data_IF_218991332235
#
_entry.id   IF_218991332235
#
_cell.length_a   1.000
_cell.length_b   1.000
_cell.length_c   1.000
_cell.angle_alpha   90.00
_cell.angle_beta   90.00
_cell.angle_gamma   90.00
#
_symmetry.space_group_name_H-M   'P 1'
#
loop_
_entity.id
_entity.type
_entity.pdbx_description
1 polymer ?
#
# COMPACT_ATOMS: atom_id res chain seq x y z
N UNK A 1 3.34 3.63 -28.08
CA UNK A 1 3.48 3.91 -26.72
C UNK A 1 3.96 5.56 -26.67
N UNK A 2 4.95 5.30 -27.36
CA UNK A 2 5.41 7.56 -27.34
C UNK A 2 4.48 8.69 -27.19
N UNK A 3 3.01 8.21 -28.38
CA UNK A 3 1.96 8.95 -28.27
C UNK A 3 1.01 8.72 -27.11
N UNK A 4 0.74 8.28 -26.01
CA UNK A 4 -0.21 7.95 -25.03
C UNK A 4 0.35 8.80 -24.05
N UNK A 5 -0.51 9.47 -23.79
CA UNK A 5 -0.34 10.76 -22.45
C UNK A 5 0.07 9.65 -21.24
N UNK A 6 1.10 10.87 -20.28
CA UNK A 6 1.57 10.03 -19.40
C UNK A 6 0.82 9.23 -18.51
N UNK A 7 -0.19 10.21 -18.18
CA UNK A 7 -1.04 9.77 -17.46
C UNK A 7 -1.61 8.36 -17.55
N UNK A 8 -2.12 7.73 -18.95
CA UNK A 8 -2.82 6.81 -19.06
C UNK A 8 -1.72 5.54 -19.09
N UNK A 9 -0.51 6.14 -19.25
CA UNK A 9 0.73 5.11 -19.13
C UNK A 9 1.31 4.97 -17.47
N UNK A 10 0.67 5.86 -16.72
CA UNK A 10 0.72 5.50 -15.13
C UNK A 10 -0.35 4.43 -15.16
N UNK A 11 -1.47 4.98 -15.40
CA UNK A 11 -2.54 4.08 -14.95
C UNK A 11 -2.09 2.71 -15.39
N UNK A 12 -1.69 2.24 -17.03
CA UNK A 12 -1.37 1.70 -17.03
C UNK A 12 0.15 0.34 -16.58
N UNK A 13 0.38 1.47 -15.85
CA UNK A 13 1.77 0.86 -15.29
C UNK A 13 1.33 0.30 -13.30
N UNK A 14 0.19 1.13 -13.18
CA UNK A 14 -0.41 0.69 -12.20
C UNK A 14 -1.09 -0.95 -12.28
N UNK A 15 -2.29 -0.56 -13.42
CA UNK A 15 -2.85 -2.07 -13.68
C UNK A 15 -1.65 -3.28 -13.62
N UNK A 16 -0.39 -3.56 -14.38
CA UNK A 16 0.63 -4.18 -14.78
C UNK A 16 2.28 -3.70 -14.56
N UNK A 17 3.07 -3.45 -13.83
CA UNK A 17 4.01 -3.09 -13.31
C UNK A 17 5.28 -3.51 -13.79
N UNK A 18 4.39 -4.71 -14.62
CA UNK A 18 5.70 -5.64 -16.07
C UNK A 18 6.06 -4.49 -17.51
N UNK A 19 4.97 -3.35 -17.33
CA UNK A 19 5.34 -2.38 -18.60
C UNK A 19 6.26 -1.39 -18.45
N UNK A 20 6.90 -1.71 -16.84
CA UNK A 20 8.02 -0.81 -16.28
C UNK A 20 9.43 -1.42 -16.87
N UNK A 21 9.25 -2.89 -17.09
CA UNK A 21 10.53 -3.50 -17.76
C UNK A 21 10.74 -3.31 -19.42
N UNK A 22 9.61 -3.05 -20.39
CA UNK A 22 10.02 -3.42 -21.56
C UNK A 22 10.34 -2.16 -22.12
N UNK A 23 10.66 -0.44 -21.29
CA UNK A 23 11.35 -0.16 -22.28
C UNK A 23 12.10 1.39 -20.85
N UNK A 24 13.24 2.05 -21.63
CA UNK A 24 13.73 2.65 -20.73
C UNK A 24 12.51 4.35 -20.21
N UNK A 25 11.78 4.47 -20.32
CA UNK A 25 10.44 5.42 -20.69
C UNK A 25 9.74 4.74 -19.53
N UNK A 26 8.99 3.70 -19.87
CA UNK A 26 7.86 2.97 -19.00
C UNK A 26 9.02 2.93 -17.58
N UNK A 27 9.84 2.23 -17.25
CA UNK A 27 11.06 1.72 -16.53
C UNK A 27 10.91 3.23 -15.62
N UNK A 28 11.60 4.21 -16.26
CA UNK A 28 11.51 5.90 -15.15
C UNK A 28 9.85 6.29 -14.61
N UNK A 29 9.08 5.96 -15.71
CA UNK A 29 7.98 6.20 -15.19
C UNK A 29 7.07 5.51 -14.26
N UNK A 30 7.79 4.35 -13.83
CA UNK A 30 7.34 2.88 -13.14
C UNK A 30 8.01 3.40 -11.89
N UNK A 31 9.06 3.99 -11.76
CA UNK A 31 10.04 4.56 -10.55
C UNK A 31 9.51 5.76 -10.17
N UNK A 32 9.08 6.60 -10.84
CA UNK A 32 8.42 8.04 -10.60
C UNK A 32 7.06 7.92 -10.03
N UNK A 33 6.18 6.71 -10.43
CA UNK A 33 5.01 6.44 -10.14
C UNK A 33 5.29 6.30 -8.39
N UNK A 34 6.42 6.03 -7.19
CA UNK A 34 6.64 6.24 -6.53
C UNK A 34 7.00 7.57 -5.23
N UNK A 35 6.43 8.46 -5.88
CA UNK A 35 6.41 9.62 -5.11
C UNK A 35 5.36 10.15 -4.66
N UNK A 36 4.14 10.67 -5.80
CA UNK A 36 2.80 11.03 -5.30
C UNK A 36 1.96 10.75 -6.74
N UNK A 37 0.91 10.71 -6.77
CA UNK A 37 -0.15 9.82 -7.75
C UNK A 37 -1.36 9.94 -7.23
N UNK A 38 -1.72 11.03 -8.34
CA UNK A 38 -3.50 10.86 -8.23
C UNK A 38 -4.34 9.99 -9.26
N UNK A 39 -4.97 9.21 -9.19
CA UNK A 39 -5.27 8.77 -10.50
C UNK A 39 -7.35 8.50 -10.06
N UNK A 40 -7.84 8.68 -11.45
CA UNK A 40 -9.35 8.42 -11.62
C UNK A 40 -9.82 8.49 -13.25
N UNK A 41 -11.31 8.74 -13.26
CA UNK A 41 -11.33 8.75 -14.87
C UNK A 41 -11.23 10.10 -15.15
N UNK A 42 -11.29 10.92 -14.58
CA UNK A 42 -10.60 12.76 -15.18
C UNK A 42 -9.43 12.92 -14.08
N UNK A 43 -7.87 12.91 -13.62
CA UNK A 43 -7.29 13.03 -12.71
C UNK A 43 -6.86 14.32 -12.86
N UNK A 44 -6.61 15.23 -11.77
CA UNK A 44 -6.83 16.56 -11.83
C UNK A 44 -5.01 16.82 -12.67
N UNK A 45 -5.33 17.62 -13.46
CA UNK A 45 -3.86 18.17 -14.47
C UNK A 45 -3.24 18.73 -13.37
N UNK A 46 -2.33 18.00 -13.27
CA UNK A 46 -1.00 18.56 -12.34
C UNK A 46 0.40 18.01 -12.63
N UNK A 47 0.76 18.93 -14.00
CA UNK A 47 1.85 19.31 -14.48
C UNK A 47 2.81 19.05 -13.26
N UNK A 48 2.58 19.30 -12.18
CA UNK A 48 3.55 19.59 -10.98
C UNK A 48 4.06 18.06 -9.82
N UNK A 49 2.70 17.74 -10.13
CA UNK A 49 3.10 16.09 -8.90
C UNK A 49 3.43 14.79 -9.95
N UNK A 50 3.01 14.54 -11.04
CA UNK A 50 3.90 13.81 -11.86
C UNK A 50 5.10 14.04 -13.12
N UNK A 51 6.25 15.00 -12.04
CA UNK A 51 7.41 15.64 -12.52
C UNK A 51 8.50 14.63 -13.32
N UNK A 52 8.89 15.16 -14.19
CA UNK A 52 9.76 14.73 -14.84
C UNK A 52 11.50 14.29 -14.62
N UNK A 53 11.53 12.94 -13.71
CA UNK A 53 12.19 11.84 -14.26
C UNK A 53 13.47 12.31 -13.26
N UNK A 54 13.74 12.79 -12.30
CA UNK A 54 14.51 12.92 -11.32
C UNK A 54 14.22 12.03 -10.08
N UNK A 55 12.85 10.93 -9.77
CA UNK A 55 12.56 10.80 -8.48
C UNK A 55 12.74 9.86 -7.77
N UNK A 56 14.17 9.92 -7.48
CA UNK A 56 14.39 8.75 -6.40
C UNK A 56 14.81 9.46 -5.37
N UNK A 57 15.75 10.67 -5.18
CA UNK A 57 16.18 11.48 -4.21
C UNK A 57 15.75 12.77 -3.93
N UNK A 58 15.22 13.37 -4.77
CA UNK A 58 14.04 14.60 -4.45
C UNK A 58 13.52 14.80 -3.13
N UNK A 59 13.44 15.15 -2.06
CA UNK A 59 12.12 15.60 -0.80
C UNK A 59 11.42 16.49 -1.53
N UNK A 60 10.13 15.78 -1.83
CA UNK A 60 8.49 16.47 -2.19
C UNK A 60 8.80 17.19 -0.76
N UNK A 61 8.61 18.32 -0.94
CA UNK A 61 8.64 19.84 -0.15
C UNK A 61 6.73 19.29 -0.16
N UNK A 62 6.79 18.50 1.57
CA UNK A 62 5.25 18.71 1.99
C UNK A 62 4.36 19.03 2.20
N UNK A 63 4.72 20.93 2.10
CA UNK A 63 3.57 21.77 2.56
C UNK A 63 3.10 22.25 0.81
N UNK A 64 4.43 21.80 -0.36
CA UNK A 64 3.74 22.54 -1.72
C UNK A 64 2.34 21.63 -2.14
N UNK A 65 2.45 19.97 -1.26
CA UNK A 65 1.75 18.91 -1.62
C UNK A 65 0.95 19.12 -0.98
N UNK A 66 0.30 19.52 0.32
CA UNK A 66 -0.19 19.74 0.92
C UNK A 66 -1.22 20.86 0.65
N UNK A 67 -0.57 22.09 -0.24
CA UNK A 67 -1.49 23.25 -0.56
C UNK A 67 -2.33 22.74 -1.87
N UNK A 68 -1.74 21.99 -2.81
CA UNK A 68 -2.34 21.68 -3.83
C UNK A 68 -3.68 20.52 -3.41
N UNK A 69 -3.09 19.50 -2.54
CA UNK A 69 -4.37 18.89 -2.31
C UNK A 69 -5.65 19.17 -1.56
N UNK A 70 -5.30 20.07 -0.82
CA UNK A 70 -6.19 21.19 -0.39
C UNK A 70 -7.21 21.47 -0.96
N UNK A 71 -6.70 22.40 -2.11
CA UNK A 71 -7.06 22.85 -3.90
C UNK A 71 -8.01 22.04 -4.65
N UNK A 72 -7.36 20.88 -4.31
CA UNK A 72 -8.17 19.69 -5.01
C UNK A 72 -9.39 19.34 -4.27
N UNK A 73 -9.21 19.22 -2.74
CA UNK A 73 -10.17 18.80 -1.56
C UNK A 73 -11.58 19.80 -1.54
N UNK A 74 -11.11 21.13 -1.98
CA UNK A 74 -12.34 22.30 -1.72
C UNK A 74 -13.11 22.29 -2.82
N UNK A 75 -12.66 21.94 -3.78
CA UNK A 75 -13.63 21.11 -5.62
C UNK A 75 -14.18 20.07 -5.78
N UNK A 76 -15.33 20.34 -5.41
CA UNK A 76 -16.49 19.29 -5.66
C UNK A 76 -16.15 18.36 -6.53
N UNK A 77 -15.75 19.02 -8.09
CA UNK A 77 -15.39 18.35 -9.49
C UNK A 77 -14.37 17.57 -9.43
N UNK A 78 -13.12 18.28 -8.85
CA UNK A 78 -12.15 17.58 -8.86
C UNK A 78 -12.04 16.46 -7.94
N UNK A 79 -12.21 17.37 -6.51
CA UNK A 79 -12.54 15.86 -5.42
C UNK A 79 -13.07 14.67 -6.00
N UNK A 80 -14.13 14.50 -6.50
CA UNK A 80 -15.00 13.65 -6.96
C UNK A 80 -14.63 12.62 -7.96
N UNK A 81 -13.62 12.74 -8.57
CA UNK A 81 -12.59 12.24 -9.93
C UNK A 81 -11.63 11.61 -9.19
N UNK A 82 -10.96 12.21 -7.86
CA UNK A 82 -9.62 11.50 -7.41
C UNK A 82 -10.50 9.70 -6.85
N UNK A 83 -9.81 8.17 -7.14
CA UNK A 83 -10.30 7.28 -6.99
C UNK A 83 -8.99 6.58 -6.05
N UNK A 84 -7.27 6.96 -6.36
CA UNK A 84 -6.58 6.43 -5.56
C UNK A 84 -5.40 7.71 -5.65
N UNK A 85 -4.73 7.99 -3.85
CA UNK A 85 -3.84 8.67 -4.22
C UNK A 85 -2.66 7.73 -3.57
N UNK A 86 -1.38 8.07 -4.10
CA UNK A 86 -0.12 7.68 -3.27
C UNK A 86 0.41 8.90 -2.52
N UNK A 87 1.08 8.82 -1.79
CA UNK A 87 2.24 9.88 -1.10
C UNK A 87 3.41 9.00 0.03
N UNK A 88 3.90 10.06 -0.40
CA UNK A 88 5.26 9.52 0.02
C UNK A 88 5.95 10.92 0.78
N UNK A 89 5.99 10.19 1.87
CA UNK A 89 6.92 11.10 3.36
C UNK A 89 8.12 10.35 3.29
N UNK A 90 8.69 11.15 3.72
CA UNK A 90 10.36 11.08 4.26
C UNK A 90 10.84 11.38 5.32
N UNK A 91 9.89 12.18 5.85
CA UNK A 91 9.83 12.69 7.59
C UNK A 91 9.28 12.17 8.43
N UNK A 92 7.95 13.05 8.52
CA UNK A 92 6.63 12.38 9.53
C UNK A 92 5.35 12.45 8.79
N UNK A 93 4.45 11.87 8.29
CA UNK A 93 3.05 11.70 8.00
C UNK A 93 3.11 13.65 8.97
N UNK A 94 2.86 14.08 7.46
CA UNK A 94 1.70 14.92 7.48
C UNK A 94 0.32 15.09 7.87
N UNK A 95 -0.31 15.44 8.88
CA UNK A 95 -1.42 14.89 9.28
C UNK A 95 -2.40 15.95 8.61
N UNK A 96 -2.16 17.08 7.87
CA UNK A 96 -2.92 17.98 7.09
C UNK A 96 -3.46 17.35 5.69
N UNK A 97 -2.31 16.43 5.18
CA UNK A 97 -2.50 15.82 4.47
C UNK A 97 -3.44 14.83 4.26
N UNK A 98 -3.16 14.11 5.23
CA UNK A 98 -4.69 12.96 5.88
C UNK A 98 -5.85 13.49 6.14
N UNK A 99 -6.12 14.68 6.39
CA UNK A 99 -7.13 15.75 6.49
C UNK A 99 -8.03 16.12 5.66
N UNK A 100 -7.12 16.02 4.31
CA UNK A 100 -7.84 16.19 3.30
C UNK A 100 -8.46 15.16 2.38
N UNK A 101 -7.89 14.07 2.52
CA UNK A 101 -7.73 12.97 2.42
C UNK A 101 -9.39 12.62 2.33
N UNK A 102 -10.14 12.62 3.14
CA UNK A 102 -11.16 12.53 4.10
C UNK A 102 -12.29 13.61 3.58
N UNK A 103 -12.00 14.25 2.17
CA UNK A 103 -13.03 15.33 1.58
C UNK A 103 -13.36 14.69 -0.11
N UNK A 104 -12.17 13.66 -0.16
CA UNK A 104 -12.35 12.82 -1.29
C UNK A 104 -13.38 11.95 -1.49
N UNK A 105 -14.56 12.12 -2.21
CA UNK A 105 -15.58 11.46 -1.84
C UNK A 105 -15.28 9.88 -2.49
N UNK A 106 -14.79 9.98 -3.35
CA UNK A 106 -14.47 8.56 -4.40
C UNK A 106 -13.03 7.84 -3.74
N UNK A 107 -12.57 8.24 -3.00
CA UNK A 107 -11.65 7.75 -2.82
C UNK A 107 -11.11 6.37 -2.21
N UNK A 108 -11.05 5.40 -2.98
CA UNK A 108 -11.15 3.96 -2.14
C UNK A 108 -9.67 3.47 -2.49
N UNK A 109 -8.38 3.50 -2.43
CA UNK A 109 -7.10 3.09 -2.79
C UNK A 109 -6.33 4.57 -1.75
N UNK A 110 -5.37 3.85 -0.91
CA UNK A 110 -4.27 4.91 -0.88
C UNK A 110 -2.89 4.34 -0.38
N UNK A 111 -2.08 4.54 -0.55
CA UNK A 111 -0.61 4.34 -0.80
C UNK A 111 0.15 5.51 0.09
N UNK A 112 0.80 4.99 1.10
CA UNK A 112 1.58 5.49 1.81
C UNK A 112 2.77 4.96 1.85
N UNK A 113 3.48 6.29 1.63
CA UNK A 113 5.23 5.80 2.19
C UNK A 113 5.61 6.26 3.48
N UNK A 114 6.04 6.26 4.01
CA UNK A 114 6.22 6.41 4.87
C UNK A 114 7.83 6.03 6.07
N UNK A 115 8.63 7.28 6.48
CA UNK A 115 9.65 6.66 7.54
C UNK A 115 9.58 6.79 8.64
N UNK A 116 8.52 7.07 9.50
CA UNK A 116 7.84 7.16 10.94
C UNK A 116 6.80 6.25 11.02
N UNK A 117 6.87 6.29 12.48
CA UNK A 117 5.13 5.79 13.20
C UNK A 117 4.35 6.23 12.57
N UNK A 118 3.69 5.51 11.85
CA UNK A 118 2.01 6.34 11.34
C UNK A 118 0.83 6.63 12.86
N UNK A 119 0.39 7.58 13.31
CA UNK A 119 -0.12 8.21 13.73
C UNK A 119 -1.60 7.63 12.81
N UNK A 120 -1.87 6.18 13.16
CA UNK A 120 -3.25 6.24 11.98
C UNK A 120 -4.55 6.71 12.51
N UNK A 121 -4.36 7.41 13.52
CA UNK A 121 -5.59 8.08 14.27
C UNK A 121 -6.25 9.68 12.79
N UNK A 122 -5.26 10.05 11.81
CA UNK A 122 -5.94 10.58 10.99
C UNK A 122 -6.36 10.10 10.03
N UNK A 123 -6.51 8.52 10.05
CA UNK A 123 -7.29 8.11 8.92
C UNK A 123 -8.92 7.65 9.35
N UNK A 124 -8.96 7.72 10.28
CA UNK A 124 -10.87 8.72 10.99
C UNK A 124 -11.12 8.75 9.96
N UNK A 125 -12.27 8.57 9.67
CA UNK A 125 -13.50 8.62 8.78
C UNK A 125 -13.26 8.88 7.67
N UNK A 126 -12.41 8.03 6.95
CA UNK A 126 -12.08 7.39 5.76
C UNK A 126 -13.01 6.30 5.04
N UNK A 127 -14.53 6.48 5.12
CA UNK A 127 -15.55 5.53 5.13
C UNK A 127 -15.69 4.47 4.10
N UNK A 128 -14.87 5.36 2.81
CA UNK A 128 -14.87 4.06 1.61
C UNK A 128 -13.36 4.06 1.26
N UNK A 129 -12.85 3.94 2.30
CA UNK A 129 -11.12 3.41 2.15
C UNK A 129 -11.38 1.63 2.22
N UNK A 130 -11.31 0.94 0.49
CA UNK A 130 -11.45 -0.14 0.31
C UNK A 130 -9.68 -0.99 0.40
N UNK A 131 -8.71 -0.19 0.12
CA UNK A 131 -7.33 -0.62 0.03
C UNK A 131 -6.64 0.30 0.63
N UNK A 132 -5.63 -0.06 1.65
CA UNK A 132 -4.53 0.62 2.35
C UNK A 132 -3.07 0.07 1.83
N UNK A 133 -2.53 0.47 1.74
CA UNK A 133 -0.84 0.13 1.89
C UNK A 133 0.02 0.89 1.62
N UNK A 134 0.88 0.62 2.89
CA UNK A 134 1.69 1.13 3.88
C UNK A 134 3.50 0.49 3.65
N UNK A 135 3.84 1.18 2.83
CA UNK A 135 5.44 1.11 2.90
C UNK A 135 6.06 2.10 4.04
N UNK A 136 6.81 1.03 5.12
CA UNK A 136 7.09 1.42 6.01
C UNK A 136 8.89 1.27 6.59
N UNK A 137 9.35 2.02 7.14
CA UNK A 137 10.65 1.59 7.49
C UNK A 137 10.65 0.96 8.82
N UNK A 138 9.07 1.18 9.77
CA UNK A 138 9.24 0.78 11.12
C UNK A 138 8.90 -0.80 11.06
N UNK A 139 9.08 -1.42 11.90
CA UNK A 139 8.78 -2.96 12.31
C UNK A 139 7.43 -3.06 12.33
N UNK A 140 7.19 -4.64 12.09
CA UNK A 140 5.83 -4.36 12.42
C UNK A 140 5.17 -4.94 13.56
N UNK A 141 5.55 -4.97 14.86
CA UNK A 141 5.25 -4.55 15.94
C UNK A 141 4.67 -3.54 16.18
N UNK A 142 5.51 -2.30 15.67
CA UNK A 142 5.00 -0.89 15.81
C UNK A 142 3.59 -0.55 15.18
N UNK A 143 2.96 -1.44 14.08
CA UNK A 143 2.25 -1.03 13.02
C UNK A 143 0.33 -1.76 14.17
N UNK A 144 -0.03 -0.50 14.67
CA UNK A 144 -1.48 -0.50 15.33
C UNK A 144 -2.51 -1.21 14.39
N UNK A 145 -2.41 -2.30 13.67
CA UNK A 145 -3.81 -3.06 12.85
C UNK A 145 -5.16 -3.16 13.34
N UNK A 146 -5.16 -3.45 14.88
CA UNK A 146 -6.49 -3.34 15.38
C UNK A 146 -7.40 -1.48 15.11
N UNK A 147 -6.45 -0.39 15.48
CA UNK A 147 -6.48 1.31 15.59
C UNK A 147 -6.76 1.20 13.82
N UNK A 148 -5.86 0.84 12.90
CA UNK A 148 -6.65 0.77 11.33
C UNK A 148 -7.87 0.27 11.13
N UNK A 149 -8.00 -1.18 11.28
CA UNK A 149 -9.40 -1.65 11.11
C UNK A 149 -10.52 -0.55 11.71
N UNK A 150 -10.64 -0.40 13.04
CA UNK A 150 -11.15 0.74 13.71
C UNK A 150 -11.66 1.64 13.05
N UNK A 151 -10.98 2.54 12.46
CA UNK A 151 -10.63 3.75 11.69
C UNK A 151 -11.34 3.75 10.50
N UNK A 152 -11.17 2.60 9.68
CA UNK A 152 -11.25 2.12 8.17
C UNK A 152 -12.22 0.94 7.77
N UNK A 153 -13.57 1.56 8.51
CA UNK A 153 -14.29 0.35 8.79
C UNK A 153 -15.23 -0.37 7.27
N UNK A 154 -14.67 0.14 6.28
CA UNK A 154 -14.77 -0.38 4.59
C UNK A 154 -13.63 -0.65 3.97
N UNK A 155 -12.29 -1.15 5.04
CA UNK A 155 -11.02 -1.47 4.19
C UNK A 155 -11.59 -3.26 4.16
N UNK A 156 -11.00 -3.31 3.14
CA UNK A 156 -11.19 -4.91 2.50
C UNK A 156 -9.63 -5.28 2.73
N UNK A 157 -8.92 -4.80 2.18
CA UNK A 157 -7.46 -4.83 1.86
C UNK A 157 -6.61 -3.89 2.45
N UNK A 158 -5.90 -4.61 3.45
CA UNK A 158 -4.35 -3.86 3.68
C UNK A 158 -2.88 -4.86 3.44
N UNK A 159 -1.99 -3.88 3.09
CA UNK A 159 -0.53 -4.55 2.70
C UNK A 159 0.17 -3.74 3.70
N UNK A 160 1.35 -4.19 3.89
CA UNK A 160 2.20 -3.15 4.70
C UNK A 160 3.57 -4.19 4.66
N UNK A 161 4.01 -3.25 3.89
CA UNK A 161 5.81 -3.46 3.28
C UNK A 161 6.43 -2.81 3.82
N UNK A 162 7.58 -3.49 5.06
CA UNK A 162 8.38 -3.51 5.89
C UNK A 162 9.88 -3.04 5.09
N UNK A 163 10.74 -2.07 5.17
CA UNK A 163 11.67 -1.76 4.25
C UNK A 163 12.81 -2.12 5.33
N UNK A 164 13.83 -3.35 5.16
CA UNK A 164 15.19 -3.48 6.10
C UNK A 164 16.18 -3.02 5.31
N UNK A 165 16.93 -2.08 5.83
CA UNK A 165 17.97 -1.85 5.50
C UNK A 165 19.58 -2.14 5.93
N UNK A 166 19.67 -3.44 7.15
CA UNK A 166 20.33 -3.60 7.36
C UNK A 166 19.71 -5.36 8.00
N UNK A 167 20.85 -5.84 8.12
CA UNK A 167 20.53 -7.53 8.91
C UNK A 167 19.14 -7.76 9.72
N UNK A 168 18.00 -8.80 9.27
CA UNK A 168 17.19 -8.61 9.68
C UNK A 168 17.23 -9.96 10.64
N UNK A 169 17.14 -9.51 11.82
CA UNK A 169 17.21 -10.41 13.18
C UNK A 169 16.20 -10.70 13.97
N UNK A 170 14.75 -10.18 13.57
CA UNK A 170 13.59 -10.36 14.26
C UNK A 170 12.06 -10.61 13.08
N UNK A 171 11.27 -11.69 13.47
CA UNK A 171 10.15 -12.35 12.51
C UNK A 171 9.07 -12.23 13.24
N UNK A 172 8.84 -10.54 12.96
CA UNK A 172 7.54 -10.05 13.98
C UNK A 172 6.10 -10.41 13.00
N UNK A 173 6.46 -11.13 12.11
CA UNK A 173 5.00 -11.85 10.84
C UNK A 173 4.46 -12.75 11.14
N UNK A 174 4.40 -13.27 12.47
CA UNK A 174 3.32 -14.20 13.19
C UNK A 174 2.56 -13.02 14.05
N UNK A 175 2.60 -11.64 14.28
CA UNK A 175 2.08 -11.12 15.18
C UNK A 175 0.48 -10.87 15.28
N UNK A 176 0.18 -11.56 14.03
CA UNK A 176 -1.62 -11.15 13.96
C UNK A 176 -2.43 -12.38 14.16
N UNK A 177 -1.54 -13.64 14.28
CA UNK A 177 -2.22 -14.66 14.61
C UNK A 177 -3.20 -14.77 16.05
N UNK A 178 -4.61 -15.12 15.46
CA UNK A 178 -5.31 -14.78 16.57
C UNK A 178 -6.18 -13.64 16.41
N UNK A 179 -5.58 -12.47 16.10
CA UNK A 179 -6.49 -11.16 16.53
C UNK A 179 -7.60 -11.14 15.86
N UNK A 180 -8.51 -10.79 16.94
CA UNK A 180 -10.16 -10.48 16.70
C UNK A 180 -10.52 -9.44 15.69
N UNK A 181 -11.11 -9.47 14.57
CA UNK A 181 -11.51 -8.88 13.77
C UNK A 181 -12.86 -8.34 13.89
N UNK A 182 -13.67 -9.44 14.30
CA UNK A 182 -15.19 -9.41 14.45
C UNK A 182 -15.95 -9.40 13.02
N UNK A 183 -16.86 -7.90 13.04
CA UNK A 183 -17.75 -8.16 11.58
C UNK A 183 -17.07 -7.24 10.59
N UNK A 184 -15.63 -6.80 10.58
CA UNK A 184 -14.81 -5.99 9.93
C UNK A 184 -14.80 -6.68 8.80
N UNK A 185 -15.15 -5.87 7.11
CA UNK A 185 -15.38 -6.07 6.06
C UNK A 185 -14.08 -6.59 5.64
N UNK A 186 -12.82 -7.09 5.93
CA UNK A 186 -11.57 -7.07 5.97
C UNK A 186 -11.39 -8.26 5.68
N UNK A 187 -10.56 -8.56 3.40
CA UNK A 187 -10.67 -10.07 3.33
C UNK A 187 -9.50 -10.15 3.20
N UNK A 188 -7.97 -9.61 3.36
CA UNK A 188 -6.89 -9.40 3.50
C UNK A 188 -6.11 -8.65 4.02
N UNK A 189 -5.17 -9.38 4.50
CA UNK A 189 -4.05 -8.55 5.10
C UNK A 189 -2.66 -8.81 4.87
N UNK A 190 -1.99 -8.09 5.14
CA UNK A 190 -0.72 -8.53 4.24
C UNK A 190 0.68 -7.72 5.03
N UNK A 191 1.86 -8.45 5.32
CA UNK A 191 2.77 -8.26 6.05
C UNK A 191 3.81 -8.45 5.64
N UNK A 192 4.75 -7.29 4.62
CA UNK A 192 6.03 -8.08 4.01
C UNK A 192 7.41 -7.41 4.24
N UNK A 193 8.26 -8.06 5.03
CA UNK A 193 9.81 -7.77 5.04
C UNK A 193 10.37 -7.59 3.86
N UNK A 194 10.68 -6.56 3.14
CA UNK A 194 11.12 -5.90 2.22
C UNK A 194 12.61 -5.57 2.08
N UNK A 195 13.69 -6.51 1.90
CA UNK A 195 15.59 -6.44 2.33
C UNK A 195 15.68 -5.44 1.21
N UNK A 196 15.87 -4.36 1.51
CA UNK A 196 16.42 -3.56 0.31
C UNK A 196 18.07 -3.16 0.65
N UNK A 197 18.78 -2.85 -0.43
CA UNK A 197 20.75 -2.57 -0.33
C UNK A 197 20.92 -4.01 0.41
N UNK A 198 22.95 -3.67 0.71
CA UNK A 198 23.16 -4.64 0.91
C UNK A 198 22.96 -5.23 2.26
N UNK A 199 21.56 -5.89 2.36
CA UNK A 199 21.34 -6.79 3.30
C UNK A 199 22.13 -8.08 3.25
N UNK A 200 23.00 -8.19 4.20
CA UNK A 200 24.08 -9.34 3.99
C UNK A 200 23.28 -10.88 3.90
N UNK A 201 22.49 -10.93 4.45
CA UNK A 201 21.59 -12.09 4.50
C UNK A 201 20.88 -12.22 3.30
N UNK A 202 19.98 -11.27 2.91
CA UNK A 202 19.76 -11.06 1.35
C UNK A 202 19.23 -12.72 0.53
N UNK A 203 20.50 -12.92 0.13
CA UNK A 203 20.25 -14.25 -0.56
C UNK A 203 19.89 -15.50 0.30
N UNK A 204 19.84 -15.67 1.31
CA UNK A 204 19.95 -16.66 2.55
C UNK A 204 18.07 -17.13 2.52
N UNK A 205 17.42 -16.31 2.24
CA UNK A 205 15.81 -15.94 2.67
C UNK A 205 15.01 -16.52 1.35
N UNK A 206 14.54 -17.40 1.59
CA UNK A 206 12.94 -17.28 0.26
C UNK A 206 12.56 -16.20 0.09
N UNK A 207 12.17 -16.05 -1.00
CA UNK A 207 11.35 -14.50 -0.75
C UNK A 207 9.70 -14.52 -0.08
N UNK A 208 8.98 -15.81 0.03
CA UNK A 208 7.79 -16.08 0.32
C UNK A 208 7.56 -16.57 2.16
N UNK A 209 9.27 -16.78 2.54
CA UNK A 209 9.26 -16.36 4.38
C UNK A 209 9.28 -15.36 4.69
N UNK A 210 9.46 -14.44 3.93
CA UNK A 210 9.50 -12.57 4.17
C UNK A 210 7.99 -11.97 3.90
N UNK A 211 7.33 -12.75 3.61
CA UNK A 211 5.83 -12.57 3.88
C UNK A 211 4.71 -12.98 4.82
N UNK A 212 3.73 -12.61 5.49
CA UNK A 212 3.09 -13.25 6.03
C UNK A 212 1.44 -12.65 5.06
N UNK A 213 0.90 -13.67 4.93
CA UNK A 213 -0.86 -13.36 4.83
C UNK A 213 -1.70 -13.84 5.60
N UNK A 214 -2.60 -12.67 6.08
CA UNK A 214 -3.86 -13.46 6.73
C UNK A 214 -5.07 -12.98 6.67
N UNK A 215 -5.92 -13.99 6.52
CA UNK A 215 -7.53 -13.73 6.21
C UNK A 215 -8.37 -14.26 7.36
N UNK A 216 -9.11 -13.69 7.18
CA UNK A 216 -10.36 -13.34 8.09
C UNK A 216 -10.73 -14.87 8.17
N UNK A 217 -11.02 -15.74 9.43
CA UNK A 217 -11.51 -17.14 9.16
C UNK A 217 -12.72 -17.30 10.42
N UNK A 218 -14.10 -17.64 10.63
CA UNK A 218 -15.01 -17.88 11.28
C UNK A 218 -13.95 -19.24 12.37
N UNK A 219 -14.11 -18.98 13.74
CA UNK A 219 -13.92 -20.27 14.51
C UNK A 219 -15.24 -20.23 15.13
N UNK A 220 -16.06 -21.51 15.02
CA UNK A 220 -17.70 -21.30 15.48
C UNK A 220 -17.48 -22.39 17.01
N UNK A 221 -16.95 -21.50 18.27
CA UNK A 221 -16.83 -22.21 19.24
C UNK A 221 -17.45 -20.97 20.19
N UNK A 222 -18.23 -20.64 19.85
CA UNK A 222 -18.71 -19.47 21.36
C UNK A 222 -19.75 -19.57 21.62
N UNK A 223 -20.06 -19.89 22.97
CA UNK A 223 -21.45 -20.55 23.59
C UNK A 223 -22.70 -19.07 23.02
N UNK A 224 -21.86 -18.12 22.81
CA UNK A 224 -22.92 -16.83 22.62
C UNK A 224 -23.58 -16.59 21.01
N UNK A 225 -23.00 -17.85 20.43
CA UNK A 225 -23.71 -18.00 19.17
C UNK A 225 -23.50 -16.71 18.15
N UNK A 226 -22.69 -16.48 18.19
CA UNK A 226 -21.74 -14.67 17.92
C UNK A 226 -20.59 -15.47 16.92
N UNK A 227 -20.37 -15.64 15.60
CA UNK A 227 -19.34 -15.66 15.06
C UNK A 227 -17.73 -15.07 15.66
N UNK A 228 -16.87 -15.58 15.50
CA UNK A 228 -16.01 -15.21 16.15
C UNK A 228 -14.98 -15.04 14.99
N UNK A 229 -14.76 -13.83 14.36
CA UNK A 229 -13.80 -13.99 13.26
C UNK A 229 -12.19 -13.36 13.86
N UNK A 230 -11.64 -13.98 13.60
CA UNK A 230 -10.20 -13.58 13.00
C UNK A 230 -9.03 -13.47 12.03
N UNK A 231 -8.26 -13.15 12.25
CA UNK A 231 -7.12 -13.61 11.21
C UNK A 231 -6.46 -15.07 11.49
N UNK A 232 -5.87 -15.22 10.34
CA UNK A 232 -5.49 -16.67 10.01
C UNK A 232 -4.19 -16.30 9.46
N UNK A 233 -3.28 -16.81 9.76
CA UNK A 233 -1.90 -16.93 8.91
C UNK A 233 -1.91 -18.30 7.75
N UNK A 234 -1.93 -17.97 6.48
CA UNK A 234 -2.09 -18.55 5.43
C UNK A 234 -0.88 -19.13 5.25
N UNK A 235 -0.40 -20.55 4.37
CA UNK A 235 0.39 -21.39 4.79
C UNK A 235 0.51 -22.12 3.10
N UNK A 236 -0.41 -22.43 2.32
CA UNK A 236 -0.63 -22.64 1.39
C UNK A 236 0.18 -22.11 0.29
N UNK A 237 0.83 -22.61 -0.34
CA UNK A 237 1.78 -21.78 -1.41
C UNK A 237 0.63 -21.52 -2.35
N UNK A 238 -0.88 -22.07 -3.37
CA UNK A 238 -1.01 -21.56 -3.99
C UNK A 238 -2.53 -20.33 -3.57
N UNK A 239 -2.41 -20.18 -2.37
CA UNK A 239 -3.45 -19.33 -1.96
C UNK A 239 -2.61 -18.18 -1.37
N UNK A 240 -1.02 -18.43 -1.13
CA UNK A 240 -0.46 -17.20 -0.97
C UNK A 240 -0.23 -16.28 -2.35
N UNK A 241 0.20 -16.97 -3.33
CA UNK A 241 0.39 -16.70 -5.06
C UNK A 241 -0.77 -16.00 -5.28
N UNK A 242 -2.24 -16.43 -4.85
CA UNK A 242 -3.56 -15.85 -5.00
C UNK A 242 -3.59 -14.32 -4.68
N UNK A 243 -3.79 -14.39 -3.62
CA UNK A 243 -3.89 -13.69 -2.46
C UNK A 243 -2.75 -12.43 -2.78
N UNK A 244 -1.44 -12.51 -2.72
CA UNK A 244 -0.71 -11.46 -3.29
C UNK A 244 -1.12 -10.77 -4.51
N UNK A 245 -0.82 -11.59 -5.75
CA UNK A 245 -1.43 -11.43 -6.78
C UNK A 245 -2.76 -10.34 -7.17
N UNK A 246 -3.09 -10.84 -6.47
CA UNK A 246 -4.54 -9.20 -6.08
C UNK A 246 -4.76 -8.49 -5.25
N UNK A 247 -3.87 -9.16 -3.81
CA UNK A 247 -3.80 -7.60 -3.09
C UNK A 247 -2.82 -6.28 -3.66
N UNK A 248 -1.75 -6.97 -4.43
CA UNK A 248 -0.83 -6.19 -5.33
C UNK A 248 -1.11 -5.81 -6.72
N UNK A 249 -2.32 -6.03 -7.38
CA UNK A 249 -2.23 -6.38 -8.97
C UNK A 249 -1.47 -6.77 -9.47
N UNK A 250 -0.65 -8.27 -8.90
CA UNK A 250 0.54 -8.82 -10.07
C UNK A 250 -0.04 -9.85 -10.74
N UNK A 251 0.39 -10.29 -11.09
CA UNK A 251 0.33 -11.67 -12.35
C UNK A 251 -0.11 -12.70 -11.62
N UNK A 252 -1.19 -13.81 -11.67
CA UNK A 252 -1.40 -14.55 -11.47
C UNK A 252 -0.55 -16.10 -11.15
N UNK A 253 0.75 -15.81 -11.35
CA UNK A 253 1.90 -17.02 -11.63
C UNK A 253 2.44 -17.16 -10.49
N UNK A 254 2.71 -18.31 -9.96
CA UNK A 254 4.04 -18.80 -8.76
C UNK A 254 5.21 -17.66 -9.00
N UNK A 255 5.98 -17.86 -10.38
CA UNK A 255 6.84 -17.21 -10.78
C UNK A 255 7.07 -16.24 -10.86
N UNK A 256 6.03 -15.36 -11.65
CA UNK A 256 5.68 -14.04 -11.19
C UNK A 256 5.44 -13.53 -9.98
N UNK A 257 4.96 -13.97 -8.82
CA UNK A 257 4.44 -13.35 -7.64
C UNK A 257 6.00 -13.77 -6.86
N UNK A 258 7.22 -14.90 -7.13
CA UNK A 258 8.35 -15.02 -6.83
C UNK A 258 9.12 -13.93 -7.21
N UNK A 259 9.03 -13.68 -8.45
CA UNK A 259 10.07 -12.25 -8.94
C UNK A 259 9.94 -11.25 -8.43
N UNK A 260 8.04 -10.60 -8.16
CA UNK A 260 7.61 -9.47 -7.41
C UNK A 260 8.52 -9.62 -5.88
N UNK A 261 8.02 -10.92 -5.40
CA UNK A 261 8.83 -11.28 -3.84
C UNK A 261 10.51 -10.49 -3.93
N UNK A 262 11.24 -11.39 -4.78
CA UNK A 262 12.80 -11.28 -4.64
C UNK A 262 13.14 -10.37 -5.52
N UNK A 263 12.28 -9.39 -5.58
CA UNK A 263 12.73 -8.01 -6.07
C UNK A 263 13.10 -6.89 -5.11
N UNK A 264 12.64 -7.51 -3.83
CA UNK A 264 13.00 -6.86 -2.43
C UNK A 264 14.08 -7.66 -1.94
N UNK A 265 14.69 -8.51 -2.09
CA UNK A 265 16.01 -9.07 -1.31
C UNK A 265 17.04 -7.85 -2.03
#
# INVERSE_FOLDING_TARGET
>A
MEKLPVELLCTLLEYSGALGLTCRHLNRLSKDLSIVHIAGPNPPNLAHFNMDGKGMYEIMDNEKFERDLAVISADSLQASSVRQIRYRDTDSVNERVLEHLKNLPNLTTVIIQCTSVLSMSVLRRMRRLHTLNVNSIVSAKDIPINDILNQCPALNTLTVDMMFYKHYSENNLNQLDGVMVGNHPVQTVVLRHKLCGKCYCAHNHNPFDLVAVYLPTCTTKSLSNKPLVSLVRVHSRSTLVDVLARAYGWEREECAVEEELAKAL
#
